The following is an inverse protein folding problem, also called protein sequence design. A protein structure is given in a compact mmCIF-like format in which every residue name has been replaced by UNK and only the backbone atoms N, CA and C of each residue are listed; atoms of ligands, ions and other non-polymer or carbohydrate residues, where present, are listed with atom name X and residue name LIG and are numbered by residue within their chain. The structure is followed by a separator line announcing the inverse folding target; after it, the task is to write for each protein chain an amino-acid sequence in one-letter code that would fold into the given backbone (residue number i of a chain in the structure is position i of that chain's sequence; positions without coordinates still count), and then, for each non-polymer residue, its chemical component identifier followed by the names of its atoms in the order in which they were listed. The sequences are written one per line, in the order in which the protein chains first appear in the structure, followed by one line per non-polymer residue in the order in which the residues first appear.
data_IF_919854707110
#
_entry.id   IF_919854707110
#
_cell.length_a   1.000
_cell.length_b   1.000
_cell.length_c   1.000
_cell.angle_alpha   90.00
_cell.angle_beta   90.00
_cell.angle_gamma   90.00
#
_symmetry.space_group_name_H-M   'P 1'
#
loop_
_entity.id
_entity.type
_entity.pdbx_description
1 polymer ?
#
# COMPACT_ATOMS: atom_id res chain seq x y z
N UNK A 1 -2.13 40.57 6.98
CA UNK A 1 -2.32 38.84 6.77
C UNK A 1 -2.03 38.41 5.74
N UNK A 2 -1.53 37.31 5.92
CA UNK A 2 -0.93 36.58 4.72
C UNK A 2 -1.67 35.83 4.76
N UNK A 3 -1.82 35.86 3.11
CA UNK A 3 -2.93 35.21 2.28
C UNK A 3 -1.92 33.44 2.49
N UNK A 4 -2.49 32.59 2.85
CA UNK A 4 -2.29 31.53 3.25
C UNK A 4 -2.77 30.79 1.28
N UNK A 5 -1.63 30.77 0.80
CA UNK A 5 -1.95 30.11 -0.55
C UNK A 5 -1.99 28.46 0.10
N UNK A 6 -3.50 28.38 0.05
CA UNK A 6 -3.71 26.78 -0.17
C UNK A 6 -4.04 26.30 -1.08
N UNK A 7 -2.84 25.88 -2.00
CA UNK A 7 -2.53 25.38 -2.96
C UNK A 7 -3.34 23.67 -2.61
N UNK A 8 -4.41 23.47 -3.24
CA UNK A 8 -5.11 22.30 -3.19
C UNK A 8 -4.97 21.20 -3.80
N UNK A 9 -4.86 19.84 -2.82
CA UNK A 9 -4.11 19.01 -3.05
C UNK A 9 -4.40 18.36 -4.82
N UNK A 10 -3.82 18.09 -5.59
CA UNK A 10 -4.19 17.67 -6.94
C UNK A 10 -4.78 16.51 -6.82
N UNK A 11 -4.75 15.90 -6.16
CA UNK A 11 -5.68 14.20 -6.10
C UNK A 11 -6.53 14.18 -4.67
N UNK A 12 -7.82 14.08 -4.54
CA UNK A 12 -8.29 14.40 -3.27
C UNK A 12 -8.38 13.30 -2.49
N UNK A 13 -8.25 11.43 -2.97
CA UNK A 13 -8.16 10.71 -2.60
C UNK A 13 -7.43 9.71 -3.28
N UNK A 14 -5.92 8.95 -2.21
CA UNK A 14 -5.45 8.19 -2.61
C UNK A 14 -5.48 6.91 -2.10
N UNK A 15 -4.98 5.95 -2.87
CA UNK A 15 -4.06 5.13 -1.69
C UNK A 15 -3.06 4.67 -1.92
N UNK A 16 -2.17 4.68 -1.06
CA UNK A 16 -0.63 4.50 -0.46
C UNK A 16 -0.53 2.97 -0.28
N UNK A 17 0.25 2.50 -1.48
CA UNK A 17 1.03 0.84 -0.76
C UNK A 17 2.45 1.09 -0.55
N UNK A 18 2.38 0.35 1.12
CA UNK A 18 3.63 0.89 2.02
C UNK A 18 4.03 -1.11 1.75
N UNK A 19 5.53 -1.78 1.15
CA UNK A 19 6.49 -2.41 1.55
C UNK A 19 6.47 -2.73 2.73
N UNK A 20 6.01 -3.86 3.32
CA UNK A 20 6.56 -4.48 4.91
C UNK A 20 8.01 -4.09 5.24
N UNK A 21 8.85 -4.26 4.42
CA UNK A 21 10.07 -4.31 4.31
C UNK A 21 10.49 -2.82 4.80
N UNK A 22 9.64 -1.94 4.80
CA UNK A 22 10.02 -0.20 4.98
C UNK A 22 9.79 0.31 6.05
N UNK A 23 8.59 -1.14 6.81
CA UNK A 23 8.41 -0.81 7.95
C UNK A 23 10.03 -1.35 9.15
N UNK A 24 11.31 -1.96 8.96
CA UNK A 24 12.17 -2.59 9.28
C UNK A 24 13.03 -1.51 9.79
N UNK A 25 13.02 -0.14 9.42
CA UNK A 25 14.34 0.36 9.60
C UNK A 25 15.81 -0.24 9.62
N UNK A 26 16.71 -0.07 9.81
CA UNK A 26 18.18 -0.49 9.56
C UNK A 26 17.80 -2.27 10.27
N UNK A 27 16.69 -3.16 10.66
CA UNK A 27 16.73 -4.31 11.18
C UNK A 27 16.06 -4.95 9.96
N UNK A 28 17.07 -6.25 9.56
CA UNK A 28 16.50 -7.59 9.16
C UNK A 28 14.79 -8.16 9.03
N UNK A 29 14.40 -7.54 9.87
CA UNK A 29 13.05 -8.36 11.00
C UNK A 29 12.58 -7.43 11.88
N UNK A 30 10.98 -7.47 11.18
CA UNK A 30 10.15 -6.77 12.45
C UNK A 30 9.61 -5.22 12.20
N UNK A 31 9.48 -4.67 13.01
CA UNK A 31 8.90 -3.28 13.05
C UNK A 31 9.64 -2.33 13.61
N UNK A 32 10.08 -1.16 13.19
CA UNK A 32 11.21 -0.53 14.20
C UNK A 32 9.77 0.79 14.30
N UNK A 33 9.70 1.15 15.58
CA UNK A 33 8.40 2.06 15.84
C UNK A 33 9.21 3.83 15.69
N UNK A 34 10.65 4.51 14.86
CA UNK A 34 10.46 5.38 14.68
C UNK A 34 9.98 5.43 13.05
N UNK A 35 9.95 4.58 12.62
CA UNK A 35 9.89 4.40 11.28
C UNK A 35 8.35 4.51 10.90
N UNK A 36 7.51 3.80 12.04
CA UNK A 36 6.15 3.90 12.26
C UNK A 36 5.69 5.44 12.44
N UNK A 37 6.61 6.30 13.18
CA UNK A 37 6.59 7.53 13.83
C UNK A 37 6.46 8.29 12.58
N UNK A 38 7.88 8.53 12.24
CA UNK A 38 7.83 9.17 10.86
C UNK A 38 7.16 8.93 9.70
N UNK A 39 6.33 7.69 9.68
CA UNK A 39 5.42 7.72 8.09
C UNK A 39 4.07 8.13 8.68
N UNK A 40 3.40 8.29 10.35
CA UNK A 40 2.26 8.85 10.73
C UNK A 40 2.32 10.25 10.83
N UNK A 41 3.90 10.79 10.93
CA UNK A 41 3.60 12.24 11.04
C UNK A 41 3.52 12.95 8.78
N UNK A 42 4.48 12.04 8.11
CA UNK A 42 3.83 12.59 6.53
C UNK A 42 2.58 11.93 6.25
N UNK A 43 2.15 11.06 6.68
CA UNK A 43 0.76 10.56 6.37
C UNK A 43 -0.12 12.13 6.79
N UNK A 44 0.12 12.06 8.32
CA UNK A 44 -1.07 13.37 8.75
C UNK A 44 -0.76 14.58 7.89
N UNK A 45 0.51 14.98 7.47
CA UNK A 45 0.63 15.75 6.98
C UNK A 45 -0.55 15.69 5.70
N UNK A 46 -0.68 15.23 4.85
CA UNK A 46 -1.20 14.89 3.58
C UNK A 46 -3.21 14.67 4.14
N UNK A 47 -3.36 13.90 5.12
CA UNK A 47 -4.96 14.37 6.03
C UNK A 47 -5.04 16.13 6.47
N UNK A 48 -4.02 16.21 7.14
CA UNK A 48 -4.15 17.85 7.30
C UNK A 48 -4.17 18.96 6.24
N UNK A 49 -3.79 18.66 4.61
CA UNK A 49 -4.46 19.35 3.44
C UNK A 49 -5.43 19.06 2.77
N UNK A 50 -6.18 18.08 3.86
CA UNK A 50 -7.70 17.35 3.16
C UNK A 50 -7.62 16.49 2.31
N UNK A 51 -6.33 15.64 2.21
CA UNK A 51 -6.21 13.96 1.21
C UNK A 51 -6.92 12.92 1.86
N UNK A 52 -7.58 12.31 1.39
CA UNK A 52 -8.56 11.20 2.03
C UNK A 52 -7.28 9.89 1.67
N UNK A 53 -7.01 9.54 2.80
CA UNK A 53 -5.83 8.53 2.78
C UNK A 53 -6.33 6.90 2.79
N UNK A 54 -6.32 6.17 1.78
CA UNK A 54 -6.34 4.57 2.40
C UNK A 54 -4.57 4.09 2.27
N UNK A 55 -4.99 3.20 2.61
CA UNK A 55 -2.92 2.64 3.35
C UNK A 55 -3.58 0.80 2.82
N UNK A 56 -2.39 0.41 2.35
CA UNK A 56 -2.10 -1.04 1.85
C UNK A 56 -0.81 -1.14 2.07
N UNK A 57 -0.46 -1.98 3.35
CA UNK A 57 0.74 -2.55 3.85
C UNK A 57 0.93 -3.82 3.89
N UNK A 58 2.21 -4.31 3.42
CA UNK A 58 2.65 -5.53 2.90
C UNK A 58 3.11 -6.15 4.06
N UNK A 59 3.67 -7.14 4.20
CA UNK A 59 4.00 -8.44 5.25
C UNK A 59 5.45 -9.04 5.24
N UNK A 60 6.01 -8.61 4.32
CA UNK A 60 7.31 -9.15 4.09
C UNK A 60 8.65 -8.65 4.74
N UNK A 61 8.02 -7.83 5.94
CA UNK A 61 8.99 -7.80 7.24
C UNK A 61 8.75 -9.01 8.01
N UNK A 62 7.86 -9.37 8.43
CA UNK A 62 7.20 -10.27 9.61
C UNK A 62 7.32 -11.88 8.91
N UNK A 63 6.76 -11.91 7.52
CA UNK A 63 6.49 -13.11 7.23
C UNK A 63 7.41 -13.39 5.51
N UNK A 64 8.01 -14.06 4.68
CA UNK A 64 8.68 -14.55 3.68
C UNK A 64 8.03 -15.54 3.23
N UNK A 65 6.94 -15.71 3.03
CA UNK A 65 6.11 -17.33 2.45
C UNK A 65 6.99 -17.86 1.05
N UNK A 66 7.55 -17.41 0.30
CA UNK A 66 8.33 -17.76 -0.66
C UNK A 66 9.36 -18.67 -0.09
N UNK A 67 10.44 -17.94 0.83
CA UNK A 67 11.38 -19.05 1.17
C UNK A 67 10.93 -20.24 1.88
N UNK A 68 9.56 -20.33 2.65
CA UNK A 68 9.34 -21.31 3.40
C UNK A 68 8.68 -22.07 2.50
N UNK A 69 8.15 -21.80 1.10
CA UNK A 69 7.46 -23.00 -0.13
C UNK A 69 8.54 -23.63 -0.18
N UNK A 70 10.02 -23.11 -0.70
CA UNK A 70 11.17 -23.72 -1.10
C UNK A 70 11.73 -24.97 -0.16
N UNK A 71 11.25 -24.86 0.98
CA UNK A 71 11.37 -25.47 1.97
C UNK A 71 10.19 -26.44 2.52
N UNK A 72 9.56 -26.63 1.55
CA UNK A 72 8.48 -27.47 1.45
C UNK A 72 6.66 -27.38 2.24
N UNK A 73 6.70 -25.49 2.55
CA UNK A 73 4.82 -25.44 3.01
C UNK A 73 4.19 -24.73 1.84
N UNK A 74 3.17 -25.72 1.78
CA UNK A 74 2.09 -25.27 0.96
C UNK A 74 1.86 -23.84 1.36
N UNK A 75 1.48 -23.38 -0.53
CA UNK A 75 1.22 -21.84 -0.59
C UNK A 75 0.16 -21.58 0.12
N UNK A 76 -1.37 -22.39 0.14
CA UNK A 76 -2.40 -22.08 0.38
C UNK A 76 -1.99 -21.33 2.21
N UNK A 77 -1.17 -22.36 2.80
CA UNK A 77 -0.75 -21.85 4.28
C UNK A 77 -0.28 -20.93 4.43
N UNK A 78 1.08 -20.67 3.48
CA UNK A 78 2.12 -19.70 3.44
C UNK A 78 1.48 -18.35 2.95
N UNK A 79 0.69 -18.23 2.13
CA UNK A 79 -0.45 -16.57 1.57
C UNK A 79 -1.51 -16.49 2.83
N UNK A 80 -1.93 -17.49 4.05
CA UNK A 80 -2.45 -16.81 4.78
C UNK A 80 -1.64 -16.48 6.29
N UNK A 81 -0.11 -16.92 6.32
CA UNK A 81 0.59 -16.43 7.24
C UNK A 81 0.84 -14.96 6.53
N UNK A 82 1.07 -14.71 5.46
CA UNK A 82 1.40 -13.63 4.90
C UNK A 82 0.05 -12.65 4.80
N UNK A 83 -1.39 -12.83 5.02
CA UNK A 83 -1.64 -12.08 5.22
C UNK A 83 -2.05 -11.57 6.76
N UNK A 84 -1.76 -12.49 7.32
CA UNK A 84 -1.71 -12.15 8.92
C UNK A 84 -0.48 -11.20 9.27
N UNK A 85 0.25 -11.59 8.61
CA UNK A 85 1.82 -10.28 9.05
C UNK A 85 0.81 -9.20 8.57
N UNK A 86 0.32 -8.73 7.45
CA UNK A 86 -0.31 -7.36 6.98
C UNK A 86 -1.03 -7.09 8.32
N UNK A 87 -1.68 -7.98 8.70
CA UNK A 87 -2.73 -7.40 9.80
C UNK A 87 -1.71 -7.14 11.27
N UNK A 88 -0.70 -7.40 11.21
CA UNK A 88 -0.18 -6.68 12.49
C UNK A 88 0.18 -5.60 11.93
N UNK A 89 0.91 -5.73 10.93
CA UNK A 89 1.94 -4.21 9.68
C UNK A 89 0.83 -3.24 10.46
N UNK A 90 -0.66 -3.44 10.08
CA UNK A 90 -1.85 -2.50 10.18
C UNK A 90 -2.34 -2.41 11.35
N UNK A 91 -2.26 -2.61 12.44
CA UNK A 91 -1.95 -2.40 13.53
C UNK A 91 -1.24 -1.77 14.41
N UNK A 92 0.14 -1.89 13.98
CA UNK A 92 1.18 -1.15 14.47
C UNK A 92 1.38 0.32 13.55
N UNK A 93 0.56 0.52 12.67
CA UNK A 93 0.59 1.35 12.15
C UNK A 93 -0.77 2.25 12.58
N UNK A 94 -1.42 2.00 12.85
CA UNK A 94 -2.51 2.59 13.37
C UNK A 94 -2.55 2.85 15.04
N UNK A 95 -1.58 2.11 15.86
CA UNK A 95 -1.21 3.07 16.76
C UNK A 95 -0.96 3.95 16.80
N UNK A 96 0.59 4.05 15.62
CA UNK A 96 1.46 5.12 15.54
C UNK A 96 0.18 6.25 14.97
N UNK A 97 -0.38 6.18 14.20
CA UNK A 97 -1.19 7.46 13.51
C UNK A 97 -2.15 7.85 14.56
N UNK A 98 -2.72 7.32 15.46
CA UNK A 98 -3.83 7.89 16.68
C UNK A 98 -2.57 8.13 17.62
N UNK A 99 -1.67 7.94 18.09
CA UNK A 99 -0.51 8.73 18.69
C UNK A 99 0.22 9.80 18.38
N UNK A 100 -0.57 9.99 16.79
CA UNK A 100 -0.38 11.24 16.46
C UNK A 100 -1.62 12.17 16.12
N UNK A 101 -2.91 11.85 16.41
CA UNK A 101 -3.98 12.17 16.45
C UNK A 101 -4.90 12.20 15.29
N UNK A 102 -4.10 11.14 14.55
CA UNK A 102 -5.01 10.74 13.58
C UNK A 102 -6.06 9.62 13.47
N UNK A 103 -7.16 9.63 13.51
CA UNK A 103 -8.40 8.71 13.46
C UNK A 103 -8.01 7.61 12.33
N UNK A 104 -7.84 6.63 13.01
CA UNK A 104 -7.90 5.20 11.79
C UNK A 104 -8.54 4.33 11.98
N UNK A 105 -8.64 3.72 11.00
CA UNK A 105 -9.63 2.66 10.82
C UNK A 105 -9.13 1.20 10.37
N UNK A 106 -8.82 0.16 11.00
CA UNK A 106 -8.09 -1.29 9.79
C UNK A 106 -9.18 -2.15 9.24
N UNK A 107 -9.51 -1.94 8.08
CA UNK A 107 -10.38 -3.03 7.64
C UNK A 107 -9.41 -4.31 7.32
N UNK A 108 -10.15 -5.91 8.13
CA UNK A 108 -9.48 -7.01 7.12
C UNK A 108 -10.06 -7.45 6.04
N UNK A 109 -9.30 -8.34 4.87
CA UNK A 109 -10.51 -8.77 4.15
C UNK A 109 -10.91 -10.30 4.45
N UNK A 110 -10.23 -11.02 5.53
CA UNK A 110 -10.35 -12.43 6.47
C UNK A 110 -11.32 -11.44 7.58
N UNK A 111 -12.18 -12.49 7.91
CA UNK A 111 -12.91 -12.17 9.54
C UNK A 111 -11.89 -11.97 10.60
N UNK A 112 -11.87 -10.97 11.42
CA UNK A 112 -10.92 -11.17 12.70
C UNK A 112 -11.81 -10.54 13.91
N UNK A 113 -13.07 -10.82 14.13
CA UNK A 113 -13.85 -10.19 15.38
C UNK A 113 -13.28 -10.05 16.40
N UNK A 114 -13.50 -8.69 16.96
CA UNK A 114 -12.84 -8.38 18.21
C UNK A 114 -11.36 -7.74 18.00
N UNK A 115 -10.89 -7.48 17.29
CA UNK A 115 -9.48 -7.33 16.64
C UNK A 115 -9.68 -6.04 15.57
N UNK A 116 -10.47 -6.28 14.44
CA UNK A 116 -9.84 -5.61 13.14
C UNK A 116 -11.86 -5.60 12.59
N UNK A 117 -12.22 -3.92 11.76
CA UNK A 117 -13.13 -4.65 11.10
C UNK A 117 -13.58 -5.28 10.18
N UNK A 118 -14.33 -6.14 9.45
CA UNK A 118 -14.23 -6.75 8.52
C UNK A 118 -14.50 -5.71 7.19
N UNK A 119 -13.81 -6.15 6.19
CA UNK A 119 -13.89 -5.05 4.96
C UNK A 119 -14.85 -4.77 4.57
N UNK A 120 -15.91 -3.31 4.61
CA UNK A 120 -16.51 -3.52 3.65
C UNK A 120 -16.95 -1.96 2.61
N UNK A 121 -17.12 -2.05 1.56
CA UNK A 121 -16.59 -0.73 0.89
C UNK A 121 -17.54 0.49 1.12
N UNK A 122 -18.46 0.27 1.41
CA UNK A 122 -19.27 1.60 2.16
C UNK A 122 -19.02 1.66 3.19
N UNK A 123 -18.50 1.13 4.02
CA UNK A 123 -18.23 1.92 5.42
C UNK A 123 -16.51 2.54 5.25
N UNK A 124 -15.46 1.84 3.95
CA UNK A 124 -14.15 2.76 4.00
C UNK A 124 -14.88 3.87 3.07
N UNK A 125 -15.91 3.95 2.18
CA UNK A 125 -15.90 5.54 1.85
C UNK A 125 -16.60 6.22 2.55
N UNK A 126 -17.30 5.65 3.38
CA UNK A 126 -17.79 6.72 4.71
C UNK A 126 -16.24 7.06 5.75
N UNK A 127 -15.96 6.10 6.19
CA UNK A 127 -14.70 6.93 6.96
C UNK A 127 -13.23 7.80 6.34
N UNK A 128 -13.61 7.09 4.85
CA UNK A 128 -12.18 8.13 3.96
C UNK A 128 -12.99 9.59 4.44
N UNK A 129 -14.43 9.83 3.75
CA UNK A 129 -15.18 10.67 3.84
C UNK A 129 -14.89 11.59 5.17
N UNK A 130 -14.83 10.93 6.37
CA UNK A 130 -14.73 11.34 7.31
C UNK A 130 -13.51 11.99 7.52
N UNK A 131 -12.26 12.02 7.23
CA UNK A 131 -10.95 12.47 7.18
C UNK A 131 -10.26 11.16 7.88
N UNK A 132 -11.21 10.20 8.09
CA UNK A 132 -10.31 9.16 8.93
C UNK A 132 -9.22 8.08 7.63
N UNK A 133 -7.95 8.07 8.28
CA UNK A 133 -6.78 6.53 7.58
C UNK A 133 -7.69 5.44 7.34
N UNK A 134 -7.78 4.34 5.97
CA UNK A 134 -8.28 3.38 6.35
C UNK A 134 -7.10 2.52 6.00
N UNK A 135 -7.01 1.47 6.79
CA UNK A 135 -5.69 0.32 6.78
C UNK A 135 -6.21 -0.78 6.15
N UNK A 136 -6.22 -0.90 4.73
CA UNK A 136 -6.54 -2.35 4.33
C UNK A 136 -5.90 -3.44 4.40
N UNK A 137 -6.16 -4.59 4.99
CA UNK A 137 -5.18 -5.53 5.62
C UNK A 137 -5.86 -6.95 5.40
N UNK A 138 -4.94 -8.03 5.53
CA UNK A 138 -5.30 -9.43 4.90
C UNK A 138 -5.33 -9.09 3.14
N UNK A 139 -4.88 -8.81 2.88
CA UNK A 139 -4.35 -8.66 1.31
C UNK A 139 -5.75 -8.66 0.30
N UNK A 140 -6.08 -9.92 -0.38
CA UNK A 140 -7.40 -10.03 -1.30
C UNK A 140 -8.59 -10.44 -0.49
N UNK A 141 -7.92 -11.09 0.79
CA UNK A 141 -8.34 -12.25 1.47
C UNK A 141 -8.54 -14.03 0.71
N UNK A 142 -7.84 -13.75 -0.76
CA UNK A 142 -7.72 -15.18 -1.76
C UNK A 142 -5.71 -15.39 -1.32
N UNK A 143 -5.58 -16.53 -1.45
CA UNK A 143 -4.29 -16.96 -1.66
C UNK A 143 -3.96 -16.57 -3.08
N UNK A 144 -2.71 -16.96 -3.58
CA UNK A 144 -2.51 -17.03 -4.97
C UNK A 144 -2.29 -15.30 -5.34
N UNK A 145 -2.28 -14.03 -4.54
CA UNK A 145 -2.15 -12.57 -4.77
C UNK A 145 -1.51 -12.03 -3.67
N UNK A 146 -0.92 -11.07 -4.39
CA UNK A 146 0.17 -10.22 -3.55
C UNK A 146 -0.56 -9.12 -3.01
N UNK A 147 0.00 -8.05 -2.37
CA UNK A 147 -0.19 -6.67 -2.24
C UNK A 147 -0.55 -5.79 -2.72
N UNK A 148 0.72 -5.82 -3.83
CA UNK A 148 0.14 -5.23 -5.11
C UNK A 148 -1.39 -5.24 -5.64
N UNK A 149 -1.55 -6.37 -5.97
CA UNK A 149 -2.86 -6.94 -6.26
C UNK A 149 -3.94 -6.61 -5.80
N UNK A 150 -3.67 -6.10 -4.29
CA UNK A 150 -5.07 -5.80 -3.38
C UNK A 150 -4.97 -4.27 -3.43
N UNK A 151 -3.20 -3.51 -3.41
CA UNK A 151 -3.74 -2.23 -3.63
C UNK A 151 -4.45 -1.74 -4.75
N UNK A 152 -4.10 -2.42 -6.22
CA UNK A 152 -4.79 -2.41 -7.41
C UNK A 152 -6.61 -2.29 -7.09
N UNK A 153 -6.81 -3.31 -6.47
CA UNK A 153 -8.57 -4.14 -6.05
C UNK A 153 -9.20 -2.72 -4.99
N UNK A 154 -8.43 -2.46 -4.06
CA UNK A 154 -8.53 -1.45 -2.97
C UNK A 154 -8.78 0.01 -3.68
N UNK A 155 -7.71 0.34 -4.41
CA UNK A 155 -8.06 1.50 -4.94
C UNK A 155 -8.71 1.89 -6.08
N UNK A 156 -9.41 0.68 -6.60
CA UNK A 156 -10.73 0.52 -7.25
C UNK A 156 -11.86 0.59 -6.51
N UNK A 157 -11.70 0.08 -5.43
CA UNK A 157 -13.16 0.22 -4.59
C UNK A 157 -13.62 0.91 -4.16
N UNK A 158 -12.00 1.86 -3.14
CA UNK A 158 -13.10 3.01 -2.82
C UNK A 158 -12.41 4.05 -3.97
N UNK A 159 -12.48 4.26 -4.95
CA UNK A 159 -12.43 5.14 -6.51
C UNK A 159 -10.84 6.52 -5.65
N UNK A 160 -10.30 5.56 -5.37
CA UNK A 160 -9.14 6.89 -5.46
C UNK A 160 -8.85 7.14 -6.84
N UNK A 161 -8.29 8.38 -6.69
CA UNK A 161 -8.08 9.23 -8.00
C UNK A 161 -6.32 8.76 -7.97
N UNK A 162 -5.66 7.96 -7.55
CA UNK A 162 -4.34 6.98 -7.65
C UNK A 162 -4.03 6.10 -6.81
N UNK A 163 -2.93 5.40 -6.83
CA UNK A 163 -2.39 4.67 -6.12
C UNK A 163 -0.84 4.86 -6.36
N UNK A 164 -0.77 5.15 -5.30
CA UNK A 164 0.75 5.14 -4.93
C UNK A 164 1.69 3.99 -4.02
N UNK A 165 2.82 4.02 -5.31
CA UNK A 165 3.47 2.58 -4.63
C UNK A 165 4.91 3.25 -3.91
N UNK A 166 5.42 3.14 -2.64
CA UNK A 166 7.03 3.84 -1.71
C UNK A 166 7.55 2.88 -2.15
N UNK A 167 8.27 2.65 -2.96
CA UNK A 167 9.52 2.09 -3.40
C UNK A 167 10.69 2.59 -3.05
N UNK A 168 12.22 1.94 -3.07
CA UNK A 168 13.27 1.95 -3.07
C UNK A 168 13.76 3.30 -4.33
N UNK A 169 13.46 3.17 -5.09
CA UNK A 169 13.69 3.60 -6.32
C UNK A 169 12.61 4.93 -6.68
N UNK A 170 13.47 5.60 -7.27
CA UNK A 170 12.17 7.27 -7.70
C UNK A 170 11.92 7.14 -8.67
N UNK A 171 11.25 5.67 -9.54
CA UNK A 171 10.34 5.79 -10.58
C UNK A 171 10.30 4.42 -11.20
N UNK A 172 9.76 4.08 -12.18
CA UNK A 172 9.53 2.99 -13.35
C UNK A 172 11.10 3.29 -14.23
N UNK A 173 11.95 2.26 -14.12
CA UNK A 173 12.81 1.86 -14.94
C UNK A 173 12.96 0.83 -16.18
N UNK A 174 13.53 1.21 -17.04
CA UNK A 174 13.46 0.14 -18.25
C UNK A 174 14.73 -1.11 -17.56
N UNK A 175 14.78 -1.12 -16.73
CA UNK A 175 16.08 -1.94 -15.99
C UNK A 175 16.11 -1.59 -14.35
N UNK A 176 16.40 -2.70 -13.98
CA UNK A 176 16.86 -2.87 -12.15
C UNK A 176 17.95 -1.46 -11.92
N UNK A 177 18.06 -0.19 -11.81
CA UNK A 177 18.43 0.70 -11.50
C UNK A 177 19.80 0.68 -10.52
N UNK A 178 19.26 -0.79 -9.58
CA UNK A 178 20.59 -1.03 -8.20
C UNK A 178 21.43 -1.57 -8.87
N UNK A 179 21.18 -2.67 -9.68
CA UNK A 179 21.71 -3.73 -10.81
C UNK A 179 22.52 -3.12 -11.83
N UNK A 180 21.77 -2.03 -13.06
CA UNK A 180 22.25 -1.32 -14.18
C UNK A 180 22.13 -0.03 -14.34
N UNK A 181 23.24 0.55 -13.96
CA UNK A 181 23.39 2.39 -13.23
C UNK A 181 23.42 2.70 -14.87
N UNK A 182 23.12 2.12 -15.95
CA UNK A 182 22.53 3.05 -16.96
C UNK A 182 21.19 2.91 -17.68
N UNK A 183 20.40 1.97 -16.61
CA UNK A 183 18.57 2.11 -16.66
C UNK A 183 18.07 3.40 -17.20
N UNK A 184 17.14 3.59 -17.30
CA UNK A 184 16.73 4.82 -18.03
C UNK A 184 15.20 5.16 -17.25
N UNK A 185 15.30 5.97 -16.52
CA UNK A 185 14.16 6.24 -16.19
C UNK A 185 12.53 6.80 -16.94
N UNK A 186 11.48 5.98 -17.03
CA UNK A 186 10.33 6.64 -17.58
C UNK A 186 9.90 8.05 -17.02
N UNK A 187 9.80 9.15 -17.50
CA UNK A 187 8.77 10.40 -16.94
C UNK A 187 7.24 9.73 -17.19
N UNK A 188 6.97 8.70 -17.86
CA UNK A 188 5.36 8.59 -18.43
C UNK A 188 5.75 7.01 -18.97
N UNK A 189 4.57 6.10 -18.09
CA UNK A 189 4.40 4.56 -19.02
C UNK A 189 3.38 4.64 -18.65
N UNK A 190 2.28 3.78 -20.01
CA UNK A 190 1.21 2.87 -19.60
C UNK A 190 1.01 1.75 -18.95
N UNK A 191 0.16 0.96 -18.12
CA UNK A 191 0.22 0.20 -18.32
C UNK A 191 0.52 -1.19 -18.84
N UNK A 192 0.02 -0.82 -20.15
CA UNK A 192 -0.06 -1.57 -21.45
C UNK A 192 1.27 -1.91 -22.08
N UNK A 193 1.70 -1.03 -21.97
CA UNK A 193 3.74 -1.04 -22.34
C UNK A 193 4.11 -1.52 -21.28
N UNK A 194 3.96 -1.17 -20.00
CA UNK A 194 4.49 -1.74 -18.73
C UNK A 194 4.50 -3.05 -18.82
N UNK A 195 3.35 -4.11 -19.01
CA UNK A 195 3.42 -5.32 -19.68
C UNK A 195 3.47 -5.72 -20.83
N UNK A 196 3.46 -5.09 -21.56
CA UNK A 196 4.77 -5.29 -22.90
C UNK A 196 5.95 -5.73 -22.74
N UNK A 197 6.37 -5.26 -22.03
CA UNK A 197 8.27 -4.72 -21.98
C UNK A 197 8.08 -5.64 -20.35
N UNK A 198 7.59 -6.25 -20.25
CA UNK A 198 7.60 -7.23 -18.73
C UNK A 198 8.69 -6.35 -17.84
N UNK A 199 7.76 -4.88 -17.75
CA UNK A 199 8.58 -4.31 -16.29
C UNK A 199 7.84 -4.69 -14.85
N UNK A 200 9.00 -5.47 -14.15
CA UNK A 200 9.13 -5.71 -12.37
C UNK A 200 8.40 -4.48 -11.28
N UNK A 201 7.35 -3.49 -12.02
CA UNK A 201 6.79 -2.68 -11.51
C UNK A 201 5.98 -2.96 -10.25
N UNK A 202 4.76 -3.70 -10.41
CA UNK A 202 3.83 -4.82 -10.26
C UNK A 202 3.56 -6.02 -10.56
N UNK A 203 3.14 -7.01 -9.59
CA UNK A 203 2.17 -8.32 -10.08
C UNK A 203 2.01 -7.70 -11.53
N UNK A 204 1.76 -9.07 -12.52
CA UNK A 204 0.46 -8.38 -14.00
C UNK A 204 -0.90 -8.62 -13.43
N UNK A 205 -1.17 -9.48 -12.34
CA UNK A 205 -2.41 -9.11 -11.75
C UNK A 205 -3.01 -7.50 -11.14
N UNK A 206 -2.04 -6.89 -10.55
CA UNK A 206 -2.23 -5.53 -10.36
C UNK A 206 -2.42 -4.75 -11.81
N UNK A 207 -1.53 -4.88 -12.29
CA UNK A 207 -1.16 -4.27 -14.08
C UNK A 207 -2.66 -4.40 -14.37
N UNK A 208 -3.08 -5.74 -14.45
CA UNK A 208 -4.18 -6.13 -15.67
C UNK A 208 -5.54 -5.36 -15.52
N UNK A 209 -5.36 -5.30 -13.75
CA UNK A 209 -6.62 -4.74 -13.03
C UNK A 209 -6.36 -3.20 -13.20
N UNK A 210 -5.71 -2.09 -13.32
CA UNK A 210 -5.56 -1.19 -13.38
C UNK A 210 -5.66 -0.80 -14.75
N UNK A 211 -5.45 -1.34 -16.24
CA UNK A 211 -5.67 -1.10 -17.10
C UNK A 211 -7.13 -1.44 -17.47
N UNK A 212 -7.71 -2.47 -16.69
CA UNK A 212 -9.29 -2.28 -16.89
C UNK A 212 -10.26 -1.20 -16.19
N UNK A 213 -9.69 -0.16 -15.39
CA UNK A 213 -9.91 0.52 -14.59
C UNK A 213 -9.27 2.32 -14.95
N UNK A 214 -9.42 2.71 -16.07
CA UNK A 214 -8.58 3.64 -16.76
C UNK A 214 -8.32 4.79 -16.08
N UNK A 215 -9.08 5.27 -14.92
CA UNK A 215 -9.47 6.13 -14.20
C UNK A 215 -7.99 6.02 -12.42
N UNK A 216 -7.40 5.10 -12.96
CA UNK A 216 -6.46 4.62 -11.92
C UNK A 216 -5.58 5.36 -12.32
N UNK A 217 -4.50 5.71 -11.63
CA UNK A 217 -3.31 6.09 -12.13
C UNK A 217 -2.28 5.18 -10.48
N UNK A 218 -1.44 4.80 -11.26
CA UNK A 218 -0.08 4.55 -10.56
C UNK A 218 0.90 5.67 -10.40
N UNK A 219 1.75 6.33 -9.46
CA UNK A 219 3.38 6.09 -9.57
C UNK A 219 3.43 6.02 -8.19
N UNK A 220 4.75 5.84 -8.63
CA UNK A 220 6.33 5.43 -8.18
C UNK A 220 6.42 6.82 -7.29
N UNK A 221 6.65 6.90 -5.97
CA UNK A 221 7.70 7.73 -5.27
C UNK A 221 8.56 7.19 -4.44
#
# INVERSE_FOLDING_TARGET
MPVSDKRQPRYKRILLKLSGEALMGSENFGIDPKVLDRMALEIGQLVGIGVQVGLVIGGGNLFRGAALSEAGMDRVTGDHMGMLATVMNALAMRDALERSNITTRVMSAIPMSGVVDHYDRRNAMLYLSQGNVVIFSAGTGNPFFTTDSAASLRGIEIEADVVLKATKVDGVYDSDPVINSHAVKYDYITFDEAIEKQLGIMDLTAMCLSVSYTHLRAHET
#
